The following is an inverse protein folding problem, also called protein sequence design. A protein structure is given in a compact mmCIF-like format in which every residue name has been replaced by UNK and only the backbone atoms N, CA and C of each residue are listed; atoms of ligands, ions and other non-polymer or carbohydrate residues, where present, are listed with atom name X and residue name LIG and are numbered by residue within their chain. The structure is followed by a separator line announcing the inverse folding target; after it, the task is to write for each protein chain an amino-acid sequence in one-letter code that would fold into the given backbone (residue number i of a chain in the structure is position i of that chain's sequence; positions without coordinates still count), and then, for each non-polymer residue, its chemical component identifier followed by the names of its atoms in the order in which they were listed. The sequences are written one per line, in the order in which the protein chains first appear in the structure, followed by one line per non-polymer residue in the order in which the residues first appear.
data_IF_080003168219
#
_entry.id   IF_080003168219
#
_cell.length_a   1.000
_cell.length_b   1.000
_cell.length_c   1.000
_cell.angle_alpha   90.00
_cell.angle_beta   90.00
_cell.angle_gamma   90.00
#
_symmetry.space_group_name_H-M   'P 1'
#
loop_
_entity.id
_entity.type
_entity.pdbx_description
1 polymer ?
#
# COMPACT_ATOMS: atom_id res chain seq x y z
N UNK A 1 -19.46 -103.06 4.08
CA UNK A 1 -19.62 -103.28 5.39
C UNK A 1 -19.00 -101.19 5.52
N UNK A 2 -19.74 -100.64 5.77
CA UNK A 2 -20.23 -99.80 6.69
C UNK A 2 -19.60 -98.92 7.17
N UNK A 3 -19.78 -97.48 7.67
CA UNK A 3 -20.80 -96.55 7.92
C UNK A 3 -20.56 -95.33 8.34
N UNK A 4 -21.12 -94.45 7.84
CA UNK A 4 -21.79 -93.39 8.60
C UNK A 4 -20.28 -92.37 9.12
N UNK A 5 -20.58 -91.10 9.19
CA UNK A 5 -21.78 -90.23 9.03
C UNK A 5 -21.23 -89.10 9.45
N UNK A 6 -21.75 -87.90 9.03
CA UNK A 6 -22.26 -86.84 9.59
C UNK A 6 -21.30 -85.42 9.99
N UNK A 7 -21.84 -84.57 8.97
CA UNK A 7 -22.21 -83.66 9.62
C UNK A 7 -21.56 -82.77 10.79
N UNK A 8 -21.06 -81.61 10.46
CA UNK A 8 -21.39 -80.42 10.63
C UNK A 8 -21.03 -79.31 10.16
N UNK A 9 -21.80 -78.55 9.74
CA UNK A 9 -21.53 -77.10 9.58
C UNK A 9 -21.37 -76.29 10.31
N UNK A 10 -20.69 -75.14 10.63
CA UNK A 10 -21.03 -74.03 10.96
C UNK A 10 -20.97 -73.02 10.36
N UNK A 11 -22.05 -71.83 10.54
CA UNK A 11 -22.24 -71.13 9.83
C UNK A 11 -20.87 -69.89 9.76
N UNK A 12 -20.86 -69.34 8.30
CA UNK A 12 -20.43 -68.47 8.03
C UNK A 12 -20.20 -67.06 9.17
N UNK A 13 -19.28 -66.50 10.18
CA UNK A 13 -19.51 -65.37 10.53
C UNK A 13 -19.22 -64.60 10.32
N UNK A 14 -20.28 -63.82 9.85
CA UNK A 14 -20.58 -62.36 9.16
C UNK A 14 -19.07 -61.63 10.00
N UNK A 15 -18.40 -61.49 9.21
CA UNK A 15 -17.32 -60.01 9.11
C UNK A 15 -17.95 -59.22 8.78
N UNK A 16 -17.77 -58.40 9.70
CA UNK A 16 -18.58 -56.82 9.61
C UNK A 16 -17.16 -56.16 9.18
N UNK A 17 -16.87 -55.49 8.05
CA UNK A 17 -16.00 -55.10 7.18
C UNK A 17 -16.69 -53.64 7.92
N UNK A 18 -15.65 -53.40 8.86
CA UNK A 18 -15.53 -51.79 9.30
C UNK A 18 -15.02 -51.26 7.88
N UNK A 19 -15.97 -51.04 7.13
CA UNK A 19 -15.07 -49.57 5.88
C UNK A 19 -15.21 -48.37 6.84
N UNK A 20 -13.88 -48.37 7.51
CA UNK A 20 -13.30 -46.90 8.18
C UNK A 20 -13.36 -46.04 6.99
N UNK A 21 -14.30 -45.27 7.20
CA UNK A 21 -14.19 -44.23 6.12
C UNK A 21 -13.00 -43.14 6.83
N UNK A 22 -11.93 -42.73 5.45
CA UNK A 22 -11.22 -41.86 5.99
C UNK A 22 -11.94 -40.40 4.75
N UNK A 23 -12.23 -39.72 5.92
CA UNK A 23 -12.68 -38.67 5.99
C UNK A 23 -11.40 -37.66 5.50
N UNK A 24 -10.89 -37.76 4.15
CA UNK A 24 -9.80 -36.93 4.55
C UNK A 24 -10.78 -35.24 3.78
N UNK A 25 -10.32 -34.48 5.05
CA UNK A 25 -10.32 -33.38 5.31
C UNK A 25 -9.33 -32.56 4.73
N UNK A 26 -9.59 -32.50 3.00
CA UNK A 26 -9.49 -31.06 2.40
C UNK A 26 -9.49 -29.70 3.42
N UNK A 27 -8.49 -29.93 3.81
CA UNK A 27 -8.16 -28.30 4.16
C UNK A 27 -8.04 -27.65 2.88
N UNK A 28 -8.75 -26.55 2.91
CA UNK A 28 -8.88 -25.71 1.56
C UNK A 28 -7.86 -24.87 2.59
N UNK A 29 -6.61 -24.82 2.20
CA UNK A 29 -5.58 -23.46 2.38
C UNK A 29 -6.53 -22.36 1.65
N UNK A 30 -7.59 -21.83 2.13
CA UNK A 30 -7.60 -20.63 1.25
C UNK A 30 -6.91 -19.87 1.68
N UNK A 31 -5.72 -19.11 1.02
CA UNK A 31 -4.31 -18.54 0.82
C UNK A 31 -5.58 -16.88 0.93
N UNK A 32 -5.52 -16.55 1.82
CA UNK A 32 -5.45 -14.97 1.90
C UNK A 32 -4.60 -14.56 0.68
N UNK A 33 -5.31 -14.54 0.18
CA UNK A 33 -4.56 -13.15 -1.55
C UNK A 33 -4.65 -11.91 -0.65
N UNK A 34 -3.43 -11.97 -0.35
CA UNK A 34 -3.54 -9.97 -0.15
C UNK A 34 -3.89 -9.52 -1.47
N UNK A 35 -4.77 -8.55 -1.48
CA UNK A 35 -5.25 -8.17 -2.49
C UNK A 35 -3.94 -6.79 -2.39
N UNK A 36 -3.17 -6.35 -3.32
CA UNK A 36 -1.86 -5.98 -3.59
C UNK A 36 -3.19 -4.61 -4.23
N UNK A 37 -3.23 -3.69 -2.89
CA UNK A 37 -3.78 -2.23 -3.23
C UNK A 37 -2.64 -1.45 -4.09
N UNK A 38 -3.41 -1.50 -5.06
CA UNK A 38 -2.44 -0.09 -6.07
C UNK A 38 -3.37 1.02 -5.42
N UNK A 39 -2.34 2.29 -5.03
CA UNK A 39 -3.10 3.74 -5.30
C UNK A 39 -3.41 3.58 -6.62
N UNK A 40 -4.62 4.42 -6.53
CA UNK A 40 -5.24 4.56 -7.90
C UNK A 40 -4.67 6.10 -8.66
N UNK A 41 -4.20 6.08 -9.97
CA UNK A 41 -3.59 7.27 -10.37
C UNK A 41 -4.83 8.99 -10.66
N UNK A 42 -4.61 9.81 -9.57
CA UNK A 42 -5.78 10.56 -9.65
C UNK A 42 -5.48 12.11 -10.75
N UNK A 43 -6.40 12.65 -10.94
CA UNK A 43 -6.19 14.07 -12.16
C UNK A 43 -6.46 15.15 -10.79
N UNK A 44 -5.91 15.86 -10.62
CA UNK A 44 -5.80 17.65 -10.05
C UNK A 44 -5.33 18.45 -11.39
N UNK A 45 -6.29 19.83 -12.17
CA UNK A 45 -6.32 20.45 -12.78
C UNK A 45 -5.68 19.83 -14.13
N UNK A 46 -5.86 18.68 -14.63
CA UNK A 46 -5.58 17.47 -15.75
C UNK A 46 -4.15 17.12 -15.35
N UNK A 47 -3.24 17.28 -14.16
CA UNK A 47 -2.42 16.77 -13.86
C UNK A 47 -2.81 15.76 -13.36
N UNK A 48 -1.86 14.50 -13.69
CA UNK A 48 -1.89 12.80 -13.46
C UNK A 48 -1.37 12.84 -12.04
N UNK A 49 -1.92 12.44 -10.57
CA UNK A 49 -0.98 11.97 -9.88
C UNK A 49 -1.16 10.86 -8.89
N UNK A 50 0.06 9.97 -8.15
CA UNK A 50 -0.84 9.11 -7.37
C UNK A 50 -0.06 9.29 -5.89
N UNK A 51 -1.08 8.59 -4.76
CA UNK A 51 -0.17 8.99 -3.84
C UNK A 51 -0.71 7.65 -2.68
N UNK A 52 0.16 7.21 -1.90
CA UNK A 52 0.36 6.25 -0.96
C UNK A 52 1.50 6.13 -0.26
N UNK A 53 2.22 4.86 -0.05
CA UNK A 53 2.92 4.36 0.86
C UNK A 53 2.98 3.72 2.28
N UNK A 54 1.41 3.30 2.54
CA UNK A 54 1.26 2.88 3.71
C UNK A 54 1.06 1.71 4.01
N UNK A 55 2.32 1.22 4.65
CA UNK A 55 2.40 -0.38 4.62
C UNK A 55 3.86 -0.70 4.06
N UNK A 56 4.25 -2.18 4.27
CA UNK A 56 5.61 -2.54 3.32
C UNK A 56 4.68 -2.77 1.69
N UNK A 57 4.03 -2.88 1.43
CA UNK A 57 3.99 -3.50 0.07
C UNK A 57 3.71 -2.31 -1.00
N UNK A 58 2.72 -1.28 -0.55
CA UNK A 58 2.19 0.15 -1.12
C UNK A 58 3.46 0.65 -0.90
N UNK A 59 4.65 0.98 0.00
CA UNK A 59 5.37 1.54 0.16
C UNK A 59 7.00 0.75 -1.18
N UNK A 60 6.63 -0.10 -0.79
CA UNK A 60 7.95 -0.67 -1.97
C UNK A 60 7.56 -0.54 -3.68
N UNK A 61 5.85 -0.48 -3.53
CA UNK A 61 5.32 -0.23 -4.98
C UNK A 61 5.30 1.39 -5.22
N UNK A 62 5.35 2.65 -4.37
CA UNK A 62 5.91 3.36 -4.34
C UNK A 62 7.08 3.55 -4.70
N UNK A 63 7.77 2.94 -4.75
CA UNK A 63 9.59 2.97 -4.50
C UNK A 63 9.92 2.88 -5.97
N UNK A 64 9.37 1.50 -6.13
CA UNK A 64 9.45 0.95 -7.51
C UNK A 64 8.98 2.08 -9.01
N UNK A 65 7.72 2.83 -8.52
CA UNK A 65 7.41 3.81 -9.70
C UNK A 65 7.48 5.45 -9.73
N UNK A 66 8.81 5.57 -8.46
CA UNK A 66 9.34 7.07 -8.60
C UNK A 66 9.92 7.09 -9.71
N UNK A 67 10.96 6.52 -10.45
CA UNK A 67 12.10 6.97 -11.03
C UNK A 67 11.07 7.04 -12.36
N UNK A 68 9.91 6.88 -12.69
CA UNK A 68 9.15 6.21 -14.07
C UNK A 68 8.11 8.17 -13.76
N UNK A 69 7.92 8.71 -12.84
CA UNK A 69 7.60 10.10 -12.29
C UNK A 69 8.57 11.54 -12.54
N UNK A 70 8.08 12.37 -13.07
CA UNK A 70 8.75 13.42 -13.08
C UNK A 70 9.15 14.15 -11.86
N UNK A 71 7.93 14.15 -10.92
CA UNK A 71 7.93 14.75 -9.62
C UNK A 71 7.59 13.70 -8.42
N UNK A 72 8.23 13.67 -7.59
CA UNK A 72 8.24 13.05 -6.20
C UNK A 72 8.45 13.60 -5.15
N UNK A 73 7.47 13.37 -4.24
CA UNK A 73 7.28 14.23 -2.90
C UNK A 73 7.08 13.22 -1.96
N UNK A 74 8.21 13.53 -0.63
CA UNK A 74 8.32 12.57 -0.04
C UNK A 74 7.76 13.43 1.45
N UNK A 75 6.56 13.00 2.36
CA UNK A 75 6.48 13.25 3.37
C UNK A 75 7.00 12.99 4.59
N UNK A 76 7.64 13.62 5.69
CA UNK A 76 8.25 13.06 6.89
C UNK A 76 8.25 13.99 8.20
N UNK A 77 7.69 13.66 9.24
CA UNK A 77 8.21 13.90 10.10
C UNK A 77 9.60 13.89 11.41
N UNK A 78 10.22 14.63 11.84
CA UNK A 78 11.63 14.51 12.55
C UNK A 78 11.39 13.79 13.83
N UNK A 79 11.78 12.32 13.92
CA UNK A 79 11.68 11.97 15.50
C UNK A 79 12.94 11.63 15.76
N UNK A 80 13.62 12.30 17.04
CA UNK A 80 14.79 12.18 17.29
C UNK A 80 15.67 12.35 16.26
N UNK A 81 17.15 11.19 16.04
CA UNK A 81 17.59 10.97 14.91
C UNK A 81 16.90 10.32 13.57
N UNK A 82 15.75 9.94 13.46
CA UNK A 82 15.11 8.98 12.75
C UNK A 82 14.11 10.37 11.62
N UNK A 83 13.38 9.76 10.62
CA UNK A 83 12.48 10.44 10.18
C UNK A 83 11.09 9.19 10.29
N UNK A 84 10.15 9.67 10.66
CA UNK A 84 8.94 9.16 11.05
C UNK A 84 7.99 9.35 9.50
N UNK A 85 7.14 8.23 8.55
CA UNK A 85 6.29 9.25 7.45
C UNK A 85 5.22 9.65 7.97
N UNK A 86 4.92 10.88 7.15
CA UNK A 86 3.55 11.84 7.22
C UNK A 86 3.01 11.26 6.38
N UNK A 87 1.79 11.59 6.93
CA UNK A 87 0.30 10.89 5.96
C UNK A 87 -0.84 12.11 6.19
N UNK A 88 -1.63 12.00 5.23
CA UNK A 88 -3.05 13.53 5.04
C UNK A 88 -1.70 14.68 5.14
N UNK A 89 -1.05 14.96 4.83
CA UNK A 89 -0.50 15.89 4.10
C UNK A 89 -0.98 16.70 2.67
N UNK A 90 -1.92 17.81 2.85
CA UNK A 90 -2.27 18.81 2.07
C UNK A 90 -0.93 19.38 1.14
N UNK A 91 -1.45 19.16 -0.12
CA UNK A 91 0.05 19.48 -1.25
C UNK A 91 -0.69 20.48 -2.46
N UNK A 92 0.12 21.22 -2.42
CA UNK A 92 -0.49 23.05 -3.30
C UNK A 92 0.79 22.56 -4.18
N UNK A 93 0.69 22.58 -5.75
CA UNK A 93 1.77 23.06 -6.20
C UNK A 93 1.49 24.01 -7.09
N UNK A 94 2.29 25.19 -7.62
CA UNK A 94 2.18 26.29 -8.26
C UNK A 94 3.24 26.10 -9.32
N UNK A 95 2.92 26.56 -10.62
CA UNK A 95 3.84 27.03 -11.90
C UNK A 95 4.77 28.39 -11.24
N UNK A 96 5.27 28.61 -12.76
CA UNK A 96 6.21 29.84 -12.95
C UNK A 96 5.23 31.35 -12.88
N UNK A 97 3.99 31.08 -13.17
CA UNK A 97 3.12 31.88 -13.39
C UNK A 97 2.09 31.80 -12.21
N UNK A 98 2.26 31.04 -11.43
CA UNK A 98 1.48 31.05 -10.20
C UNK A 98 0.06 30.37 -10.05
N UNK A 99 -0.15 29.66 -11.56
CA UNK A 99 -1.47 29.01 -11.76
C UNK A 99 -1.10 27.34 -10.39
N UNK A 100 -2.36 27.19 -10.60
CA UNK A 100 -2.44 25.89 -9.85
C UNK A 100 -2.46 24.75 -10.29
N UNK A 101 -1.29 24.15 -10.02
CA UNK A 101 -1.37 22.75 -10.89
C UNK A 101 -1.65 21.44 -10.00
N UNK A 102 -1.14 21.50 -8.93
CA UNK A 102 -1.70 20.59 -8.03
C UNK A 102 -2.64 21.35 -6.52
N UNK A 103 -4.10 20.86 -6.70
CA UNK A 103 -4.70 22.22 -5.87
C UNK A 103 -5.28 21.60 -4.70
N UNK A 104 -4.62 21.63 -3.64
CA UNK A 104 -5.03 21.21 -2.44
C UNK A 104 -5.13 19.40 -2.42
N UNK A 105 -4.11 18.86 -3.00
CA UNK A 105 -4.44 17.30 -3.65
C UNK A 105 -3.90 16.93 -1.98
N UNK A 106 -4.70 15.81 -1.13
CA UNK A 106 -4.32 15.17 0.30
C UNK A 106 -4.01 14.37 -0.41
N UNK A 107 -2.61 13.80 0.28
CA UNK A 107 -1.43 12.60 0.28
C UNK A 107 -2.30 11.80 0.96
N UNK A 108 -2.84 10.78 0.53
CA UNK A 108 -2.62 9.11 1.28
C UNK A 108 -1.94 8.43 2.35
N UNK A 109 -0.76 8.89 1.76
CA UNK A 109 0.79 8.21 2.21
C UNK A 109 1.60 9.08 2.61
N UNK A 110 3.16 8.83 2.76
CA UNK A 110 4.15 9.78 2.77
C UNK A 110 4.72 9.76 1.36
N UNK A 111 4.26 9.06 0.53
CA UNK A 111 4.72 9.12 -1.13
C UNK A 111 3.60 9.62 -1.87
N UNK A 112 4.21 10.85 -3.08
CA UNK A 112 2.71 11.66 -3.75
C UNK A 112 4.25 11.41 -4.94
N UNK A 113 3.72 11.22 -6.50
CA UNK A 113 4.23 11.35 -7.36
C UNK A 113 3.53 11.89 -8.40
N UNK A 114 3.59 12.56 -9.36
CA UNK A 114 2.81 13.86 -10.23
C UNK A 114 3.69 13.88 -11.54
N UNK A 115 2.79 13.63 -12.44
CA UNK A 115 3.16 14.65 -14.14
C UNK A 115 3.83 15.40 -14.15
N UNK A 116 4.49 16.38 -13.83
CA UNK A 116 4.90 17.73 -13.84
C UNK A 116 5.03 17.74 -15.00
N UNK A 117 4.98 18.74 -16.23
CA UNK A 117 5.75 19.10 -17.26
C UNK A 117 7.18 19.84 -16.70
N UNK A 118 8.79 19.56 -17.70
CA UNK A 118 9.75 20.35 -17.18
C UNK A 118 9.41 22.20 -17.11
N UNK A 119 10.29 21.97 -15.70
CA UNK A 119 9.70 23.44 -15.27
C UNK A 119 10.33 23.97 -13.94
N UNK A 120 10.01 25.19 -13.26
CA UNK A 120 10.22 25.50 -11.66
C UNK A 120 8.61 26.04 -11.25
N UNK A 121 8.57 25.16 -10.07
CA UNK A 121 7.51 25.49 -9.94
C UNK A 121 7.95 25.68 -8.21
N UNK A 122 6.28 26.12 -7.40
CA UNK A 122 6.78 25.99 -5.80
C UNK A 122 5.75 25.34 -5.56
N UNK A 123 6.18 24.03 -3.90
CA UNK A 123 5.51 23.93 -3.75
C UNK A 123 5.16 24.46 -2.09
N UNK A 124 3.42 23.79 -1.88
CA UNK A 124 3.56 24.25 -0.41
C UNK A 124 2.85 22.67 -0.10
N UNK A 125 3.40 22.42 1.26
CA UNK A 125 2.87 21.09 1.63
C UNK A 125 2.36 21.62 3.38
N UNK A 126 1.01 20.87 3.79
CA UNK A 126 0.62 21.35 4.91
C UNK A 126 0.47 19.95 5.49
N UNK A 127 1.23 19.77 7.19
CA UNK A 127 0.16 19.21 7.67
C UNK A 127 0.02 19.82 9.31
N UNK A 128 -1.11 18.86 9.92
CA UNK A 128 -1.43 19.76 11.12
C UNK A 128 -1.90 21.10 11.20
N UNK A 129 -1.75 21.90 10.17
CA UNK A 129 -1.45 23.36 10.20
C UNK A 129 0.10 24.00 10.04
N UNK A 130 0.69 23.12 10.01
CA UNK A 130 2.35 23.98 9.69
C UNK A 130 2.26 23.33 8.43
N UNK A 131 2.73 24.78 7.59
CA UNK A 131 3.05 24.94 6.39
C UNK A 131 4.57 24.85 5.91
N UNK A 132 4.88 23.95 5.07
CA UNK A 132 6.41 24.15 4.60
C UNK A 132 6.07 24.49 2.60
N UNK A 133 7.25 25.38 2.33
CA UNK A 133 7.13 25.82 1.17
C UNK A 133 8.59 25.39 0.42
N UNK A 134 8.87 24.76 -1.11
CA UNK A 134 9.96 24.27 -1.34
C UNK A 134 9.68 24.50 -3.05
N UNK A 135 11.15 25.18 -3.31
CA UNK A 135 11.05 25.22 -4.95
C UNK A 135 11.56 23.85 -5.46
N UNK A 136 11.04 23.39 -6.66
CA UNK A 136 10.90 22.45 -7.72
C UNK A 136 11.14 22.72 -8.67
N UNK A 137 12.05 21.94 -8.90
CA UNK A 137 12.97 21.82 -10.41
C UNK A 137 12.49 20.43 -11.24
N UNK A 138 11.92 20.43 -11.74
CA UNK A 138 11.73 19.39 -12.96
C UNK A 138 12.22 19.39 -14.23
N UNK A 139 13.00 18.18 -14.17
CA UNK A 139 14.03 18.16 -15.77
C UNK A 139 12.96 17.65 -16.60
N UNK A 140 14.06 17.79 -17.55
CA UNK A 140 13.83 16.73 -18.89
C UNK A 140 13.10 14.99 -18.77
N UNK A 141 12.33 14.28 -20.12
CA UNK A 141 12.14 13.36 -19.83
C UNK A 141 13.27 12.74 -19.45
N UNK A 142 12.73 11.61 -19.25
CA UNK A 142 13.54 10.63 -17.77
C UNK A 142 14.42 10.78 -17.05
N UNK A 143 13.72 11.96 -16.48
CA UNK A 143 14.43 12.36 -14.90
C UNK A 143 13.12 12.45 -14.29
N UNK A 144 13.58 12.20 -12.64
CA UNK A 144 12.61 12.36 -11.50
C UNK A 144 13.36 13.27 -10.64
N UNK A 145 12.66 14.46 -9.95
CA UNK A 145 12.67 15.25 -9.03
C UNK A 145 12.40 14.52 -8.02
N UNK A 146 13.10 14.12 -6.73
CA UNK A 146 12.66 14.24 -5.47
C UNK A 146 12.62 15.52 -4.36
N UNK A 147 11.44 15.29 -3.78
CA UNK A 147 11.43 16.35 -3.08
C UNK A 147 11.05 16.18 -2.09
N UNK A 148 11.61 16.43 -0.42
CA UNK A 148 11.70 15.90 0.73
C UNK A 148 10.54 16.76 1.74
N UNK A 149 9.84 17.12 2.14
CA UNK A 149 9.03 17.80 3.48
C UNK A 149 9.26 17.02 4.33
N UNK A 150 9.97 17.84 5.14
CA UNK A 150 10.13 17.15 6.48
C UNK A 150 9.91 18.38 7.82
N UNK A 151 8.71 17.99 8.81
CA UNK A 151 8.34 18.48 9.53
C UNK A 151 9.12 18.31 11.11
N UNK A 152 8.76 19.47 12.00
CA UNK A 152 9.85 19.80 13.00
C UNK A 152 8.87 17.93 13.95
N UNK A 153 9.69 17.56 15.20
CA UNK A 153 9.01 16.68 15.87
C UNK A 153 7.59 17.19 16.03
N UNK A 154 6.96 16.40 17.00
CA UNK A 154 6.12 16.41 17.20
C UNK A 154 4.71 16.98 16.37
N UNK A 155 5.09 17.49 15.27
CA UNK A 155 3.79 17.69 14.39
C UNK A 155 2.45 16.92 14.07
N UNK A 156 2.76 15.82 14.00
CA UNK A 156 1.64 14.82 14.30
C UNK A 156 0.92 14.62 15.46
N UNK A 157 1.28 14.94 16.73
CA UNK A 157 0.67 14.79 18.55
C UNK A 157 -0.55 15.84 18.23
N UNK A 158 -0.77 16.19 17.80
CA UNK A 158 -1.58 17.38 17.62
C UNK A 158 -3.14 16.72 17.20
N UNK A 159 -3.22 16.02 16.26
CA UNK A 159 -4.17 15.16 15.53
C UNK A 159 -5.03 14.09 16.05
N UNK A 160 -4.24 13.38 17.42
CA UNK A 160 -4.85 12.72 18.11
C UNK A 160 -5.45 12.84 19.72
N UNK A 161 -5.56 14.13 19.69
CA UNK A 161 -6.18 14.58 21.29
C UNK A 161 -7.40 15.39 20.86
N UNK A 162 -7.65 15.44 19.41
CA UNK A 162 -9.04 15.83 19.51
C UNK A 162 -10.12 14.85 18.83
N UNK A 163 -10.83 13.73 20.25
CA UNK A 163 -11.34 12.91 20.12
C UNK A 163 -11.68 12.20 20.84
#
# INVERSE_FOLDING_TARGET
MSFFQLDSTPAPRALAAMCGGAVLALAACMGAQATVYNPPIQLSNGIEYMSGGIGSDEAELMRTVEPRWPAVFEFAVKDGRKADFAADVTLTVRDAQGRMVLDHVRASGPYLVARLEPGKYSAEAMLSGQVLQREVTVGGPGTSSRNVFEWPQGTNMQSASSS
#
